data_IF_947698955697
#
_entry.id   IF_947698955697
#
_cell.length_a   1.000
_cell.length_b   1.000
_cell.length_c   1.000
_cell.angle_alpha   90.00
_cell.angle_beta   90.00
_cell.angle_gamma   90.00
#
_symmetry.space_group_name_H-M   'P 1'
#
loop_
_entity.id
_entity.type
_entity.pdbx_description
1 polymer ?
#
# COMPACT_ATOMS: atom_id res chain seq x y z
N UNK A 1 -11.11 17.50 -2.38
CA UNK A 1 -9.71 17.03 -2.38
C UNK A 1 -9.20 15.97 -1.26
N UNK A 2 -9.45 14.83 -1.86
CA UNK A 2 -9.56 13.65 -0.26
C UNK A 2 -8.54 12.64 -1.01
N UNK A 3 -7.77 12.57 -0.47
CA UNK A 3 -6.79 11.31 -0.20
C UNK A 3 -7.59 9.64 -0.05
N UNK A 4 -7.75 8.93 -0.70
CA UNK A 4 -8.18 7.85 -0.18
C UNK A 4 -7.49 6.33 -0.22
N UNK A 5 -7.44 5.79 0.64
CA UNK A 5 -6.96 4.08 0.11
C UNK A 5 -7.71 3.48 -0.07
N UNK A 6 -7.64 2.67 -1.31
CA UNK A 6 -7.95 1.37 -2.03
C UNK A 6 -7.86 0.38 -1.53
N UNK A 7 -8.67 -1.06 -2.03
CA UNK A 7 -7.84 -2.37 -2.03
C UNK A 7 -7.26 -2.15 -3.39
N UNK A 8 -6.35 -2.82 -4.04
CA UNK A 8 -5.69 -3.17 -5.30
C UNK A 8 -7.14 -4.15 -6.07
N UNK A 9 -7.11 -3.42 -7.15
CA UNK A 9 -7.63 -3.97 -8.44
C UNK A 9 -7.11 -4.06 -8.79
N UNK A 10 -6.94 -5.17 -10.44
CA UNK A 10 -6.54 -4.86 -11.62
C UNK A 10 -6.30 -3.42 -12.22
N UNK A 11 -7.78 -3.18 -12.36
CA UNK A 11 -7.99 -1.87 -13.11
C UNK A 11 -7.00 -0.37 -12.38
N UNK A 12 -6.65 -0.78 -11.27
CA UNK A 12 -5.89 0.39 -10.32
C UNK A 12 -4.66 0.12 -10.31
N UNK A 13 -4.36 -1.31 -10.62
CA UNK A 13 -2.70 -1.36 -10.86
C UNK A 13 -2.14 -1.32 -12.81
N UNK A 14 -3.48 -1.19 -13.66
CA UNK A 14 -3.84 -0.80 -14.84
C UNK A 14 -3.45 0.92 -15.15
N UNK A 15 -3.90 1.41 -13.93
CA UNK A 15 -4.16 2.86 -14.02
C UNK A 15 -2.80 2.78 -13.53
N UNK A 16 -1.94 2.61 -12.72
CA UNK A 16 -0.69 3.16 -12.28
C UNK A 16 0.08 2.87 -13.08
N UNK A 17 0.26 1.75 -13.99
CA UNK A 17 1.51 1.60 -14.91
C UNK A 17 1.09 2.44 -16.03
N UNK A 18 -0.22 3.55 -16.01
CA UNK A 18 -0.29 4.83 -16.81
C UNK A 18 0.29 6.39 -16.30
N UNK A 19 0.57 5.61 -14.64
CA UNK A 19 0.94 6.62 -14.07
C UNK A 19 3.04 7.08 -13.80
N UNK A 20 3.21 5.37 -14.89
CA UNK A 20 4.72 5.39 -14.90
C UNK A 20 5.13 4.27 -13.66
N UNK A 21 4.37 3.54 -13.07
CA UNK A 21 4.51 2.48 -11.82
C UNK A 21 4.21 0.86 -12.48
N UNK A 22 6.27 0.80 -11.90
CA UNK A 22 6.56 -0.71 -12.61
C UNK A 22 6.13 -1.56 -11.89
N UNK A 23 4.94 -1.59 -11.19
CA UNK A 23 4.50 -2.73 -10.61
C UNK A 23 3.88 -3.98 -11.01
N UNK A 24 3.16 -3.72 -12.30
CA UNK A 24 2.53 -4.49 -12.94
C UNK A 24 3.32 -4.86 -13.92
N UNK A 25 4.83 -4.90 -13.91
CA UNK A 25 5.82 -5.08 -14.83
C UNK A 25 6.39 -6.56 -14.34
N UNK A 26 6.19 -5.92 -13.11
CA UNK A 26 7.43 -6.23 -12.13
C UNK A 26 7.15 -8.33 -11.35
N UNK A 27 7.85 -9.07 -12.42
CA UNK A 27 7.71 -10.56 -11.57
C UNK A 27 8.47 -10.97 -10.67
N UNK A 28 9.48 -9.86 -10.19
CA UNK A 28 10.58 -10.49 -9.09
C UNK A 28 10.21 -11.49 -8.28
N UNK A 29 9.24 -11.07 -7.29
CA UNK A 29 8.60 -12.38 -6.59
C UNK A 29 7.40 -12.81 -6.91
N UNK A 30 6.67 -12.60 -7.81
CA UNK A 30 5.40 -13.10 -8.14
C UNK A 30 6.01 -14.47 -8.77
N UNK A 31 6.91 -14.82 -9.82
CA UNK A 31 7.25 -16.38 -10.16
C UNK A 31 8.77 -16.56 -9.80
N UNK A 32 9.11 -17.78 -9.99
CA UNK A 32 10.18 -18.18 -9.74
C UNK A 32 11.14 -18.11 -10.78
N UNK A 33 12.40 -18.01 -11.10
CA UNK A 33 13.17 -17.93 -12.47
C UNK A 33 12.75 -18.54 -13.07
N UNK A 34 12.54 -19.74 -13.04
CA UNK A 34 11.98 -20.42 -14.19
C UNK A 34 10.90 -19.87 -15.10
N UNK A 35 9.50 -19.83 -14.06
CA UNK A 35 8.17 -18.97 -15.12
C UNK A 35 8.56 -17.93 -15.24
N UNK A 36 9.28 -17.09 -14.80
CA UNK A 36 9.74 -15.40 -15.02
C UNK A 36 10.85 -15.48 -15.82
N UNK A 37 11.63 -16.36 -16.59
CA UNK A 37 12.25 -16.55 -17.87
C UNK A 37 11.50 -16.75 -19.38
N UNK A 38 10.17 -17.55 -18.82
CA UNK A 38 9.42 -17.66 -19.93
C UNK A 38 7.82 -16.48 -20.43
N UNK A 39 7.52 -15.82 -19.22
CA UNK A 39 7.19 -15.04 -19.26
C UNK A 39 7.09 -13.74 -20.27
N UNK A 40 8.81 -13.83 -20.97
CA UNK A 40 9.03 -12.99 -21.83
C UNK A 40 9.76 -11.37 -21.41
N UNK A 41 10.36 -10.72 -22.18
CA UNK A 41 10.80 -9.47 -21.68
C UNK A 41 9.68 -8.31 -22.25
N UNK A 42 9.17 -8.61 -23.28
CA UNK A 42 8.18 -7.22 -23.51
C UNK A 42 7.44 -6.88 -22.39
N UNK A 43 6.63 -5.55 -22.59
CA UNK A 43 6.38 -4.99 -20.95
C UNK A 43 4.94 -5.70 -20.88
N UNK A 44 4.11 -6.10 -22.31
CA UNK A 44 2.62 -6.41 -22.45
C UNK A 44 3.18 -7.99 -21.56
N UNK A 45 4.09 -8.81 -22.16
CA UNK A 45 3.86 -10.07 -21.97
C UNK A 45 3.60 -10.16 -19.95
N UNK A 46 4.94 -9.12 -19.85
CA UNK A 46 5.56 -9.23 -18.24
C UNK A 46 4.09 -8.51 -17.70
N UNK A 47 3.08 -7.84 -18.10
CA UNK A 47 2.23 -7.10 -17.15
C UNK A 47 0.88 -8.15 -17.25
N UNK A 48 0.87 -8.96 -18.22
CA UNK A 48 -0.63 -10.45 -18.27
C UNK A 48 0.07 -11.50 -17.44
N UNK A 49 1.26 -11.43 -17.27
CA UNK A 49 1.94 -12.36 -16.36
C UNK A 49 1.51 -11.92 -14.55
N UNK A 50 2.23 -10.57 -14.72
CA UNK A 50 1.69 -10.63 -13.26
C UNK A 50 0.10 -9.80 -13.08
N UNK A 51 -0.91 -9.37 -14.17
CA UNK A 51 -2.29 -9.71 -13.53
C UNK A 51 -2.81 -11.12 -13.58
N UNK A 52 -2.32 -12.07 -14.26
CA UNK A 52 -2.49 -13.58 -14.05
C UNK A 52 -2.40 -13.78 -12.20
N UNK A 53 -1.03 -13.64 -11.96
CA UNK A 53 -0.53 -13.56 -10.64
C UNK A 53 -1.28 -12.97 -9.69
N UNK A 54 -1.85 -11.60 -9.90
CA UNK A 54 -2.43 -10.82 -8.92
C UNK A 54 -4.37 -11.49 -8.78
N UNK A 55 -4.38 -11.62 -10.07
CA UNK A 55 -6.19 -12.71 -9.75
C UNK A 55 -6.32 -13.95 -9.16
N UNK A 56 -4.78 -14.47 -9.37
CA UNK A 56 -4.27 -15.67 -8.24
C UNK A 56 -4.75 -15.24 -6.92
N UNK A 57 -3.66 -14.18 -6.36
CA UNK A 57 -3.99 -13.35 -4.86
C UNK A 57 -5.41 -13.43 -4.45
N UNK A 58 -6.18 -12.64 -5.59
CA UNK A 58 -7.40 -12.27 -5.35
C UNK A 58 -8.22 -13.12 -5.34
N UNK A 59 -8.12 -14.09 -5.68
CA UNK A 59 -9.47 -15.34 -5.63
C UNK A 59 -8.67 -16.94 -4.69
N UNK A 60 -7.38 -16.75 -4.42
CA UNK A 60 -7.32 -17.90 -3.60
C UNK A 60 -6.78 -17.06 -1.67
N UNK A 61 -6.71 -15.80 -1.89
CA UNK A 61 -6.48 -15.34 -0.46
C UNK A 61 -7.06 -13.68 -0.05
N UNK A 62 -7.66 -13.55 -1.23
CA UNK A 62 -8.43 -12.43 -1.47
C UNK A 62 -7.72 -10.84 -1.42
N UNK A 63 -7.65 -9.84 -0.94
CA UNK A 63 -6.83 -8.62 -0.67
C UNK A 63 -5.56 -8.59 -1.18
N UNK A 64 -4.84 -8.02 -1.95
CA UNK A 64 -3.50 -8.26 -2.02
C UNK A 64 -2.72 -7.21 -2.07
N UNK A 65 -3.40 -6.06 -1.80
CA UNK A 65 -2.58 -4.99 -1.69
C UNK A 65 -3.49 -3.24 -1.40
N UNK A 66 -2.55 -2.65 -0.88
CA UNK A 66 -3.22 -1.04 -0.94
C UNK A 66 -3.08 0.26 -2.04
N UNK A 67 -4.00 0.67 -2.36
CA UNK A 67 -3.60 1.75 -3.44
C UNK A 67 -4.06 3.34 -3.28
N UNK A 68 -3.01 4.47 -2.97
CA UNK A 68 -3.41 5.80 -2.45
C UNK A 68 -3.80 6.24 -3.56
N UNK A 69 -5.26 6.79 -3.77
CA UNK A 69 -6.17 7.58 -5.15
C UNK A 69 -5.89 9.17 -4.71
N UNK A 70 -5.68 10.03 -5.17
CA UNK A 70 -5.88 11.35 -5.09
C UNK A 70 -6.55 11.88 -6.34
N UNK A 71 -7.69 12.97 -5.77
CA UNK A 71 -8.44 13.15 -7.32
C UNK A 71 -8.58 12.07 -8.38
N UNK A 72 -8.70 11.13 -7.79
CA UNK A 72 -9.30 9.92 -8.86
C UNK A 72 -7.87 9.61 -9.42
N UNK A 73 -6.69 10.00 -9.66
CA UNK A 73 -5.71 9.47 -9.60
C UNK A 73 -4.48 8.65 -8.71
N UNK A 74 -4.58 7.33 -9.49
CA UNK A 74 -3.82 6.38 -8.21
C UNK A 74 -2.01 6.87 -8.35
N UNK A 75 -1.38 7.07 -6.92
CA UNK A 75 -0.14 7.54 -6.77
C UNK A 75 0.71 7.30 -6.13
N UNK A 76 0.18 5.91 -5.17
CA UNK A 76 1.09 4.63 -4.40
C UNK A 76 0.18 3.41 -4.68
N UNK A 77 1.07 2.57 -4.11
CA UNK A 77 0.86 1.22 -4.13
C UNK A 77 1.93 0.74 -3.52
N UNK A 78 1.33 -0.43 -2.35
CA UNK A 78 1.87 -1.22 -2.02
C UNK A 78 1.31 -2.98 -2.43
N UNK A 79 1.86 -3.31 -2.22
CA UNK A 79 1.24 -5.35 -3.02
C UNK A 79 2.20 -6.36 -2.07
N UNK A 80 1.20 -7.40 -1.82
CA UNK A 80 2.11 -8.17 -0.63
C UNK A 80 1.13 -9.64 -0.97
N UNK A 81 1.83 -10.90 -0.77
CA UNK A 81 1.00 -11.87 -0.44
C UNK A 81 2.23 -12.71 0.25
N UNK A 82 1.31 -14.06 0.70
CA UNK A 82 1.60 -14.86 1.49
C UNK A 82 2.65 -15.70 0.55
N UNK A 83 3.93 -16.00 1.59
CA UNK A 83 5.07 -16.92 0.90
C UNK A 83 4.90 -17.81 0.25
N UNK A 84 4.33 -18.75 0.19
CA UNK A 84 3.31 -19.38 -0.03
C UNK A 84 2.69 -19.49 -1.74
N UNK A 85 2.48 -18.20 -2.10
CA UNK A 85 2.06 -16.89 -3.27
C UNK A 85 2.68 -16.08 -3.87
N UNK A 86 4.38 -16.37 -3.47
CA UNK A 86 5.14 -15.64 -3.63
C UNK A 86 6.60 -16.70 -4.21
N UNK A 87 6.41 -17.65 -5.38
CA UNK A 87 7.57 -18.04 -5.32
C UNK A 87 8.81 -17.72 -5.69
N UNK A 88 9.08 -16.72 -6.26
CA UNK A 88 10.51 -15.46 -6.14
C UNK A 88 11.11 -15.71 -4.97
N UNK A 89 10.24 -15.48 -3.77
CA UNK A 89 10.35 -15.31 -2.57
C UNK A 89 11.67 -16.80 -1.91
N UNK A 90 11.39 -17.47 -3.07
CA UNK A 90 12.31 -18.82 -2.31
C UNK A 90 13.82 -18.42 -3.31
N UNK A 91 14.31 -17.38 -3.56
CA UNK A 91 15.72 -17.27 -4.91
C UNK A 91 16.91 -16.57 -4.04
N UNK A 92 16.26 -16.11 -3.11
CA UNK A 92 17.05 -14.73 -2.44
C UNK A 92 17.98 -15.10 -0.90
N UNK A 93 19.22 -15.05 -0.80
CA UNK A 93 19.83 -15.52 0.10
C UNK A 93 18.96 -15.53 1.92
N UNK A 94 18.58 -14.22 2.24
CA UNK A 94 18.11 -14.09 3.29
C UNK A 94 16.23 -15.07 2.69
N UNK A 95 16.04 -15.61 2.22
CA UNK A 95 14.98 -16.95 1.92
C UNK A 95 15.20 -18.07 3.32
N UNK A 96 14.29 -18.49 3.89
CA UNK A 96 12.33 -18.35 3.65
C UNK A 96 12.15 -17.53 4.26
N UNK A 97 10.66 -16.97 3.62
CA UNK A 97 10.23 -15.40 4.59
C UNK A 97 9.66 -16.47 5.65
N UNK A 98 9.46 -15.40 6.68
CA UNK A 98 8.56 -16.32 8.13
C UNK A 98 7.38 -16.59 7.84
N UNK A 99 6.65 -18.04 8.17
CA UNK A 99 5.37 -18.83 8.05
C UNK A 99 4.19 -17.55 8.25
N UNK A 100 4.72 -17.27 9.09
CA UNK A 100 3.76 -16.12 10.10
C UNK A 100 3.66 -14.56 9.29
N UNK A 101 4.67 -14.22 8.54
CA UNK A 101 4.73 -13.32 7.86
C UNK A 101 3.55 -12.80 6.73
N UNK A 102 3.28 -11.95 6.31
CA UNK A 102 2.82 -11.92 4.74
C UNK A 102 4.31 -11.16 4.00
N UNK A 103 4.47 -11.33 2.62
CA UNK A 103 5.74 -10.80 2.17
C UNK A 103 5.48 -9.45 1.22
N UNK A 104 5.61 -8.40 1.46
CA UNK A 104 5.81 -7.29 0.36
C UNK A 104 6.48 -7.38 -0.79
N UNK A 105 5.84 -7.55 -1.73
CA UNK A 105 6.16 -7.74 -3.02
C UNK A 105 6.66 -6.28 -3.66
N UNK A 106 5.67 -5.54 -3.51
CA UNK A 106 5.86 -4.13 -4.57
C UNK A 106 5.82 -2.89 -3.45
N UNK A 107 6.15 -1.81 -3.47
CA UNK A 107 5.88 -0.59 -2.71
C UNK A 107 6.66 0.62 -3.76
N UNK A 108 5.55 1.67 -4.36
CA UNK A 108 5.72 2.28 -5.42
C UNK A 108 5.07 3.79 -4.47
N UNK A 109 5.75 4.83 -4.93
CA UNK A 109 5.21 6.16 -4.76
C UNK A 109 5.40 6.85 -6.27
N UNK A 110 4.44 7.64 -6.91
CA UNK A 110 4.58 8.38 -7.90
C UNK A 110 6.17 9.24 -7.59
N UNK A 111 7.14 9.53 -8.26
CA UNK A 111 8.56 10.34 -7.94
C UNK A 111 8.18 12.09 -7.78
N UNK A 112 7.05 12.44 -8.23
CA UNK A 112 6.35 14.01 -7.98
C UNK A 112 6.21 14.30 -6.40
N UNK A 113 5.63 12.92 -5.82
CA UNK A 113 5.05 12.91 -4.67
C UNK A 113 5.37 11.94 -3.22
N UNK A 114 6.98 11.51 -3.57
CA UNK A 114 7.88 11.37 -2.91
C UNK A 114 8.51 12.03 -1.73
N UNK A 115 8.37 11.88 -0.45
CA UNK A 115 8.85 12.31 0.70
C UNK A 115 7.92 13.30 1.08
N UNK A 116 6.66 13.07 0.73
CA UNK A 116 5.57 13.76 1.48
C UNK A 116 4.35 12.61 2.37
N UNK A 117 5.15 11.26 2.93
CA UNK A 117 4.66 10.12 3.89
C UNK A 117 4.06 9.15 3.25
N UNK A 118 3.48 8.99 2.25
CA UNK A 118 2.80 8.46 1.20
C UNK A 118 3.11 6.86 1.52
N UNK A 119 3.95 6.40 1.60
CA UNK A 119 4.42 5.20 1.39
C UNK A 119 4.51 4.51 2.76
N UNK A 120 4.19 5.52 3.88
CA UNK A 120 4.06 5.65 5.61
C UNK A 120 2.80 5.06 5.54
N UNK A 121 1.78 6.19 5.11
CA UNK A 121 0.31 5.63 5.14
C UNK A 121 -0.08 4.30 4.22
N UNK A 122 0.61 4.17 3.27
CA UNK A 122 0.19 2.63 2.67
C UNK A 122 0.85 1.60 3.53
N UNK A 123 2.24 1.25 4.19
CA UNK A 123 2.47 0.72 4.97
C UNK A 123 1.51 0.34 6.84
N UNK A 124 1.06 1.80 7.23
CA UNK A 124 0.41 1.66 8.06
C UNK A 124 -1.06 0.79 7.52
N UNK A 125 -1.89 1.53 6.32
CA UNK A 125 -2.55 1.10 6.15
C UNK A 125 -3.06 -0.20 5.98
N UNK A 126 -1.83 -0.99 5.15
CA UNK A 126 -1.18 -2.17 5.29
C UNK A 126 -1.09 -3.06 6.39
N UNK A 127 -0.48 -2.46 7.52
CA UNK A 127 -0.60 -3.73 8.78
C UNK A 127 -2.01 -3.49 9.98
N UNK A 128 -2.64 -2.50 9.77
CA UNK A 128 -4.07 -1.84 10.23
C UNK A 128 -4.82 -3.24 9.34
N UNK A 129 -4.99 -3.76 8.19
CA UNK A 129 -5.60 -4.42 7.85
C UNK A 129 -5.41 -6.24 7.45
N UNK A 130 -4.23 -6.08 8.10
CA UNK A 130 -3.42 -7.29 8.30
C UNK A 130 -3.41 -7.55 9.80
N UNK A 131 -3.74 -7.11 10.23
CA UNK A 131 -3.92 -7.10 12.04
C UNK A 131 -5.18 -7.93 12.30
N UNK A 132 -6.04 -6.98 11.40
CA UNK A 132 -7.75 -7.59 11.35
C UNK A 132 -8.00 -8.68 11.12
N UNK A 133 -7.30 -9.38 9.73
CA UNK A 133 -7.67 -11.00 8.59
C UNK A 133 -7.45 -12.00 10.12
N UNK A 134 -6.81 -11.42 10.88
CA UNK A 134 -6.54 -12.82 11.82
C UNK A 134 -5.47 -13.94 11.35
N UNK A 135 -4.59 -14.84 12.16
CA UNK A 135 -3.87 -15.59 11.58
C UNK A 135 -2.54 -15.15 11.37
N UNK A 136 -2.26 -13.74 11.42
CA UNK A 136 -0.58 -12.99 10.96
C UNK A 136 -0.06 -12.28 11.53
N UNK A 137 1.33 -12.61 12.08
CA UNK A 137 1.92 -12.20 12.97
C UNK A 137 2.86 -10.90 12.38
N UNK A 138 3.44 -10.40 11.35
CA UNK A 138 4.12 -9.37 10.78
C UNK A 138 4.03 -9.58 9.14
N UNK A 139 4.71 -8.26 9.14
CA UNK A 139 4.57 -7.96 7.12
C UNK A 139 6.51 -8.12 7.30
N UNK A 140 6.70 -8.83 6.62
CA UNK A 140 8.17 -8.69 6.00
C UNK A 140 8.57 -8.78 4.35
N UNK A 141 9.48 -7.65 4.30
CA UNK A 141 10.49 -7.51 2.84
C UNK A 141 11.52 -7.90 2.75
N UNK A 142 12.04 -8.32 1.52
CA UNK A 142 13.20 -8.02 1.06
C UNK A 142 13.67 -6.57 0.25
N UNK A 143 14.41 -6.07 1.01
CA UNK A 143 14.99 -4.50 1.12
C UNK A 143 15.79 -4.71 0.00
N UNK A 144 16.07 -3.59 -0.71
CA UNK A 144 17.79 -3.02 -1.16
C UNK A 144 18.95 -2.61 -0.31
N UNK A 145 19.76 -3.22 0.24
CA UNK A 145 20.70 -3.02 1.12
C UNK A 145 21.60 -2.45 -0.15
N UNK A 146 22.09 -3.09 -1.08
CA UNK A 146 23.45 -2.42 -1.72
C UNK A 146 23.22 -2.60 -3.70
N UNK A 147 24.05 -2.56 -4.18
CA UNK A 147 23.65 -3.19 -5.84
C UNK A 147 23.88 -4.50 -5.56
N UNK A 148 22.80 -4.82 -7.18
CA UNK A 148 23.02 -5.88 -7.44
C UNK A 148 21.19 -6.37 -6.35
N UNK A 149 20.44 -5.80 -5.56
CA UNK A 149 19.47 -5.92 -5.14
C UNK A 149 18.37 -6.54 -6.59
N UNK A 150 17.78 -7.20 -6.07
CA UNK A 150 16.14 -8.01 -7.20
C UNK A 150 15.91 -6.60 -7.15
N UNK A 151 14.83 -6.52 -8.29
CA UNK A 151 14.16 -5.38 -9.18
C UNK A 151 12.91 -5.64 -8.17
N UNK A 152 12.34 -3.83 -8.06
CA UNK A 152 11.06 -3.91 -6.94
C UNK A 152 11.38 -3.88 -5.43
N UNK A 153 12.83 -4.14 -5.41
CA UNK A 153 13.07 -3.52 -3.37
C UNK A 153 12.84 -2.59 -3.27
N UNK A 154 12.21 -1.75 -2.55
CA UNK A 154 12.26 -0.38 -1.84
C UNK A 154 14.03 -0.71 -0.65
N UNK A 155 14.32 0.47 -0.84
CA UNK A 155 15.58 1.03 -0.33
C UNK A 155 15.54 0.45 1.66
N UNK A 156 16.22 -0.21 2.20
CA UNK A 156 16.78 -0.08 3.55
C UNK A 156 16.18 0.34 4.48
N UNK A 157 16.74 2.22 3.86
CA UNK A 157 16.72 2.84 5.23
C UNK A 157 14.83 3.28 4.53
N UNK A 158 14.32 3.10 3.61
CA UNK A 158 12.65 3.32 3.72
C UNK A 158 11.89 2.43 4.43
N UNK A 159 12.74 1.16 4.76
CA UNK A 159 11.91 0.09 5.49
C UNK A 159 11.95 0.61 7.07
N UNK A 160 13.42 0.54 7.62
CA UNK A 160 13.67 1.06 8.67
C UNK A 160 13.00 2.48 9.10
N UNK A 161 12.88 3.58 8.68
CA UNK A 161 12.21 4.68 8.87
C UNK A 161 10.41 3.80 8.92
N UNK A 162 9.67 3.35 8.53
CA UNK A 162 8.26 3.08 8.21
C UNK A 162 8.10 1.90 9.66
N UNK A 163 9.17 1.91 10.06
CA UNK A 163 8.77 0.45 11.38
C UNK A 163 9.50 -0.63 11.30
N UNK A 164 10.08 -1.26 9.73
CA UNK A 164 10.62 -2.75 10.15
C UNK A 164 12.16 -2.29 10.86
N UNK A 165 12.05 -3.83 11.19
CA UNK A 165 13.45 -4.18 11.84
C UNK A 165 14.46 -4.77 10.86
N UNK A 166 15.68 -4.92 10.49
CA UNK A 166 16.32 -6.45 10.10
C UNK A 166 16.06 -7.69 10.66
N UNK A 167 15.60 -8.31 10.07
CA UNK A 167 15.58 -9.82 10.58
C UNK A 167 16.36 -11.08 10.48
N UNK A 168 16.91 -10.15 9.17
CA UNK A 168 18.60 -10.98 8.75
C UNK A 168 19.18 -10.31 7.85
N UNK A 169 20.46 -10.28 8.21
CA UNK A 169 21.01 -9.05 7.67
C UNK A 169 21.90 -9.52 6.55
N UNK A 170 22.14 -8.89 5.41
CA UNK A 170 23.00 -9.23 4.06
C UNK A 170 22.85 -7.93 3.66
N UNK A 171 24.08 -7.41 2.59
CA UNK A 171 24.77 -6.83 2.21
C UNK A 171 24.15 -6.42 1.15
N UNK A 172 23.38 -7.33 0.06
CA UNK A 172 22.22 -6.77 -0.94
C UNK A 172 21.06 -7.12 -0.94
N UNK A 173 20.71 -8.07 -0.58
CA UNK A 173 18.93 -8.39 -0.28
C UNK A 173 18.86 -8.48 1.83
N UNK A 174 19.07 -7.58 2.40
CA UNK A 174 18.49 -7.63 3.88
C UNK A 174 16.94 -8.02 3.99
N UNK A 175 16.66 -9.09 4.77
CA UNK A 175 15.26 -9.11 5.24
C UNK A 175 15.09 -8.69 6.72
N UNK A 176 13.70 -7.46 6.14
CA UNK A 176 12.82 -6.88 7.29
C UNK A 176 11.70 -7.31 7.57
N UNK A 177 11.29 -6.87 9.01
CA UNK A 177 10.31 -7.50 9.47
C UNK A 177 9.44 -6.14 10.67
N UNK A 178 8.27 -5.91 10.15
CA UNK A 178 7.37 -5.03 10.95
C UNK A 178 6.32 -6.27 12.04
N UNK A 179 6.78 -6.49 13.08
CA UNK A 179 5.66 -7.08 14.02
C UNK A 179 4.09 -6.59 13.99
N UNK A 180 2.85 -6.94 13.53
CA UNK A 180 1.26 -6.47 13.89
C UNK A 180 1.43 -6.18 15.27
N UNK A 181 1.59 -7.03 15.94
CA UNK A 181 1.34 -7.34 17.99
C UNK A 181 1.93 -5.68 18.38
N UNK A 182 2.93 -5.24 18.09
CA UNK A 182 3.07 -4.11 18.66
C UNK A 182 2.58 -3.26 17.99
N UNK A 183 2.12 -3.02 17.00
CA UNK A 183 1.20 -2.29 16.00
C UNK A 183 -0.01 -1.86 16.70
N UNK A 184 -0.68 -3.05 17.31
CA UNK A 184 -2.25 -2.98 17.64
C UNK A 184 -2.33 -1.96 18.81
N UNK A 185 -1.53 -1.70 19.69
CA UNK A 185 -1.00 -0.60 20.62
C UNK A 185 -1.01 0.92 20.05
N UNK A 186 -0.01 0.80 18.90
CA UNK A 186 -0.41 2.44 18.10
C UNK A 186 -0.84 2.82 16.99
N UNK A 187 -2.23 1.56 16.59
CA UNK A 187 -2.82 1.50 15.99
C UNK A 187 -4.40 2.13 17.01
N UNK A 188 -4.50 1.70 18.08
CA UNK A 188 -5.15 2.32 18.83
C UNK A 188 -5.17 3.08 19.52
N UNK A 189 -3.55 3.84 19.88
CA UNK A 189 -3.30 5.33 20.06
C UNK A 189 -3.56 6.59 18.69
N UNK A 190 -3.39 5.65 17.93
CA UNK A 190 -3.49 6.71 16.13
C UNK A 190 -5.33 6.93 16.33
N UNK A 191 -6.04 5.96 16.09
CA UNK A 191 -7.55 6.14 16.35
C UNK A 191 -7.84 6.81 17.37
N UNK A 192 -7.62 7.13 18.95
CA UNK A 192 -7.81 7.39 19.82
C UNK A 192 -7.32 9.39 19.31
N UNK A 193 -5.98 9.26 18.99
CA UNK A 193 -5.36 10.64 18.30
C UNK A 193 -6.30 11.16 17.20
N UNK A 194 -7.02 10.69 16.22
CA UNK A 194 -7.42 10.53 15.10
C UNK A 194 -9.00 11.42 15.61
N UNK A 195 -10.08 10.27 16.61
CA UNK A 195 -11.18 10.89 16.66
C UNK A 195 -10.97 12.31 17.65
N UNK A 196 -9.97 12.58 18.67
CA UNK A 196 -9.65 13.84 18.89
C UNK A 196 -9.49 14.90 17.78
N UNK A 197 -8.97 14.67 16.68
CA UNK A 197 -8.92 15.74 15.74
C UNK A 197 -10.36 15.88 15.22
N UNK A 198 -10.70 14.89 14.78
CA UNK A 198 -12.49 15.08 14.21
C UNK A 198 -13.59 15.83 15.36
N UNK A 199 -13.12 15.55 16.70
CA UNK A 199 -14.11 16.10 17.57
C UNK A 199 -13.97 17.80 18.08
N UNK A 200 -13.01 18.18 17.36
CA UNK A 200 -12.50 20.04 17.53
C UNK A 200 -13.17 20.67 16.72
N UNK A 201 -13.87 20.53 15.66
CA UNK A 201 -14.48 20.81 14.60
C UNK A 201 -16.21 21.30 15.23
N UNK A 202 -16.16 22.41 16.32
CA UNK A 202 -17.36 22.49 16.98
C UNK A 202 -17.90 23.81 15.67
N UNK A 203 -18.66 23.41 14.79
CA UNK A 203 -19.39 24.90 14.03
C UNK A 203 -20.17 25.57 14.99
N UNK A 204 -19.10 26.48 14.64
CA UNK A 204 -20.23 28.30 15.24
C UNK A 204 -21.03 28.65 15.03
N UNK A 205 -22.08 28.52 15.87
CA UNK A 205 -23.56 28.78 15.54
C UNK A 205 -23.97 30.08 14.51
N UNK A 206 -24.08 30.11 13.31
CA UNK A 206 -24.23 31.19 12.60
C UNK A 206 -25.65 32.00 13.35
N UNK A 207 -26.15 33.15 13.75
CA UNK A 207 -26.93 33.70 14.35
C UNK A 207 -28.28 33.51 13.28
N UNK A 208 -29.35 33.15 13.33
CA UNK A 208 -30.28 33.04 12.46
C UNK A 208 -30.72 34.75 12.06
N UNK A 209 -30.26 35.02 10.88
CA UNK A 209 -30.75 36.28 10.15
C UNK A 209 -32.10 36.43 9.54
N UNK A 210 -33.02 36.93 10.75
CA UNK A 210 -34.58 37.19 10.66
C UNK A 210 -34.89 37.82 9.07
N UNK A 211 -35.78 37.23 8.34
CA UNK A 211 -36.22 37.78 6.80
C UNK A 211 -37.13 38.81 7.09
N UNK A 212 -36.85 39.96 6.95
CA UNK A 212 -37.84 40.92 6.87
C UNK A 212 -38.94 41.13 6.04
N UNK A 213 -40.49 40.74 6.77
CA UNK A 213 -41.84 40.72 5.71
C UNK A 213 -41.29 42.00 4.67
N UNK A 214 -42.09 41.20 3.70
CA UNK A 214 -42.16 42.13 2.69
C UNK A 214 -43.75 42.79 2.76
N UNK A 215 -44.04 43.83 2.93
CA UNK A 215 -45.57 44.77 2.57
C UNK A 215 -45.93 44.83 1.45
N UNK A 216 -46.62 43.90 0.94
CA UNK A 216 -47.69 44.34 -0.25
C UNK A 216 -48.53 45.56 0.25
N UNK A 217 -48.15 46.17 -0.97
CA UNK A 217 -49.06 48.01 -1.05
C UNK A 217 -50.39 47.77 -2.06
N UNK A 218 -51.65 47.80 -1.45
CA UNK A 218 -52.44 47.96 -1.90
C UNK A 218 -53.14 49.05 -2.53
N UNK A 219 -52.92 49.91 -3.81
CA UNK A 219 -52.60 50.84 -3.97
C UNK A 219 -54.63 50.96 -4.15
N UNK A 220 -54.90 51.67 -3.73
CA UNK A 220 -56.81 52.26 -4.01
C UNK A 220 -56.06 53.44 -5.20
N UNK A 221 -57.15 53.01 -6.09
CA UNK A 221 -57.45 53.95 -7.59
C UNK A 221 -58.00 53.22 -8.70
#
# INVERSE_FOLDING_TARGET
>A
MARRVHPLTLDLLERLEEQGCPARQCLTWALDPVHRARAGEEPDERAAAKDAWVSELLREWGSCGRVLVFDQVPLAVVVYAPPALAPGAGAVPTAPASPDAVLVTDIWVHPRHRGRGLGRVLVQATARDLATRGGLRAVEAFAAGGPGAPGCTAPLDFWLRTGFRTQRAHPVVPRVRMDLRSTVSWVDEVEAALERLVGVVRPVPVPDAAVPAVHRDDGDR
#
